data_IF_117674960880
#
_entry.id   IF_117674960880
#
_cell.length_a   1.000
_cell.length_b   1.000
_cell.length_c   1.000
_cell.angle_alpha   90.00
_cell.angle_beta   90.00
_cell.angle_gamma   90.00
#
_symmetry.space_group_name_H-M   'P 1'
#
loop_
_entity.id
_entity.type
_entity.pdbx_description
1 polymer ?
#
# COMPACT_ATOMS: atom_id res chain seq x y z
N UNK A 1 -39.45 24.42 -22.59
CA UNK A 1 -38.09 24.07 -21.65
C UNK A 1 -38.37 22.48 -21.59
N UNK A 2 -37.22 21.72 -21.76
CA UNK A 2 -36.73 20.35 -21.75
C UNK A 2 -35.47 20.23 -21.23
N UNK A 3 -35.07 20.00 -20.45
CA UNK A 3 -33.72 19.78 -19.72
C UNK A 3 -33.49 17.89 -20.40
N UNK A 4 -32.87 17.94 -20.99
CA UNK A 4 -32.45 16.38 -21.04
C UNK A 4 -31.40 16.16 -19.75
N UNK A 5 -31.37 15.61 -18.95
CA UNK A 5 -30.92 14.89 -17.64
C UNK A 5 -29.77 14.23 -17.98
N UNK A 6 -28.43 14.96 -18.21
CA UNK A 6 -27.36 14.26 -18.10
C UNK A 6 -27.24 13.07 -16.88
N UNK A 7 -26.96 11.70 -17.95
CA UNK A 7 -27.00 10.22 -17.21
C UNK A 7 -25.10 10.20 -16.36
N UNK A 8 -25.42 10.33 -15.30
CA UNK A 8 -24.13 10.74 -14.44
C UNK A 8 -23.88 8.92 -14.03
N UNK A 9 -23.10 8.19 -14.87
CA UNK A 9 -22.73 7.10 -14.56
C UNK A 9 -21.64 6.72 -13.19
N UNK A 10 -22.58 6.38 -12.21
CA UNK A 10 -22.26 6.59 -10.75
C UNK A 10 -21.34 5.25 -10.91
N UNK A 11 -19.69 5.27 -10.67
CA UNK A 11 -18.91 3.94 -10.68
C UNK A 11 -19.31 2.98 -9.44
N UNK A 12 -19.55 1.87 -9.80
CA UNK A 12 -20.39 0.76 -9.12
C UNK A 12 -19.05 0.51 -7.83
N UNK A 13 -18.97 1.02 -6.73
CA UNK A 13 -18.54 0.76 -5.38
C UNK A 13 -19.12 -0.65 -5.18
N UNK A 14 -17.83 -1.73 -5.57
CA UNK A 14 -18.06 -2.61 -4.69
C UNK A 14 -18.06 -2.70 -3.04
N UNK A 15 -19.40 -1.81 -2.67
CA UNK A 15 -19.66 -1.63 -1.07
C UNK A 15 -19.52 -3.38 -0.74
N UNK A 16 -18.79 -3.67 -0.25
CA UNK A 16 -18.30 -5.04 0.86
C UNK A 16 -18.36 -3.60 2.43
N UNK A 17 -19.18 -3.09 3.20
CA UNK A 17 -19.28 -2.87 4.11
C UNK A 17 -19.00 -3.62 5.30
N UNK A 18 -17.97 -3.70 5.61
CA UNK A 18 -17.41 -5.22 6.82
C UNK A 18 -17.23 -3.98 7.82
N UNK A 19 -18.59 -3.99 8.61
CA UNK A 19 -18.28 -3.77 10.08
C UNK A 19 -17.50 -4.87 11.14
N UNK A 20 -16.51 -4.43 11.50
CA UNK A 20 -15.66 -5.80 12.28
C UNK A 20 -14.32 -5.15 12.56
N UNK A 21 -13.98 -4.72 11.84
CA UNK A 21 -12.24 -4.40 12.16
C UNK A 21 -12.01 -3.15 12.56
N UNK A 22 -11.07 -3.23 13.72
CA UNK A 22 -9.89 -1.85 13.62
C UNK A 22 -8.97 -1.04 12.71
N UNK A 23 -9.07 -0.25 12.16
CA UNK A 23 -7.90 0.41 11.92
C UNK A 23 -6.84 0.71 12.30
N UNK A 24 -5.31 -0.01 11.85
CA UNK A 24 -4.57 0.52 12.59
C UNK A 24 -3.34 1.36 11.87
N UNK A 25 -3.54 1.54 10.49
CA UNK A 25 -3.21 2.56 9.46
C UNK A 25 -4.39 2.68 8.58
N UNK A 26 -4.15 4.10 8.40
CA UNK A 26 -5.03 4.88 7.33
C UNK A 26 -4.15 6.27 6.57
N UNK A 27 -3.94 5.97 5.96
CA UNK A 27 -3.03 7.32 4.67
C UNK A 27 -4.61 7.95 3.78
N UNK A 28 -5.14 7.84 4.21
CA UNK A 28 -6.74 8.19 3.84
C UNK A 28 -6.50 7.93 2.13
N UNK A 29 -8.01 7.76 1.36
CA UNK A 29 -8.52 8.37 -0.11
C UNK A 29 -7.39 8.78 -0.75
N UNK A 30 -7.07 8.28 -2.01
CA UNK A 30 -6.64 9.30 -3.16
C UNK A 30 -7.40 10.93 -3.59
N UNK A 31 -7.38 11.60 -4.19
CA UNK A 31 -7.67 12.60 -4.58
C UNK A 31 -9.19 12.35 -5.72
N UNK A 32 -10.18 13.28 -5.93
CA UNK A 32 -10.47 12.74 -7.04
C UNK A 32 -10.31 12.58 -8.22
N UNK A 33 -9.24 13.89 -8.05
CA UNK A 33 -9.07 14.20 -9.56
C UNK A 33 -7.38 14.74 -9.06
N UNK A 34 -6.52 14.33 -10.20
CA UNK A 34 -5.21 15.12 -10.42
C UNK A 34 -4.26 13.98 -9.10
N UNK A 35 -4.90 13.10 -8.43
CA UNK A 35 -4.15 12.19 -7.85
C UNK A 35 -2.74 11.95 -8.69
N UNK A 36 -1.46 11.95 -7.47
CA UNK A 36 -0.25 11.29 -7.47
C UNK A 36 -0.03 9.76 -7.37
N UNK A 37 0.90 9.26 -7.87
CA UNK A 37 1.02 7.95 -7.25
C UNK A 37 2.39 7.35 -8.17
N UNK A 38 2.97 6.33 -8.02
CA UNK A 38 4.13 5.80 -8.44
C UNK A 38 3.27 4.12 -8.98
N UNK A 39 4.12 4.25 -10.50
CA UNK A 39 3.89 2.75 -11.39
C UNK A 39 4.41 1.76 -10.45
N UNK A 40 3.86 0.39 -11.11
CA UNK A 40 3.93 -0.67 -10.48
C UNK A 40 4.28 -1.28 -11.71
N UNK A 41 5.38 -1.88 -11.45
CA UNK A 41 5.47 -3.14 -13.22
C UNK A 41 6.74 -3.92 -12.52
N UNK A 42 7.21 -5.35 -13.06
CA UNK A 42 8.53 -5.60 -13.13
C UNK A 42 9.25 -5.29 -12.47
N UNK A 43 10.08 -3.90 -13.41
CA UNK A 43 11.34 -3.22 -13.15
C UNK A 43 11.00 -2.22 -11.71
N UNK A 44 9.71 -1.91 -11.64
CA UNK A 44 9.69 -1.19 -10.10
C UNK A 44 8.59 -1.50 -9.23
N UNK A 45 8.72 -2.36 -7.93
CA UNK A 45 7.51 -2.58 -6.90
C UNK A 45 7.49 -0.94 -6.35
N UNK A 46 6.53 -0.96 -5.00
CA UNK A 46 6.13 0.19 -4.54
C UNK A 46 5.89 -0.61 -3.20
N UNK A 47 6.47 0.59 -1.98
CA UNK A 47 6.49 -0.13 -0.99
C UNK A 47 5.66 0.70 0.33
N UNK A 48 4.95 0.46 1.03
CA UNK A 48 4.50 1.17 2.08
C UNK A 48 5.14 1.14 3.15
N UNK A 49 5.64 1.51 4.37
CA UNK A 49 6.36 1.30 6.05
C UNK A 49 4.85 2.25 6.62
N UNK A 50 4.60 1.06 7.58
CA UNK A 50 3.59 1.31 9.11
C UNK A 50 3.98 1.45 10.16
N UNK A 51 3.89 1.83 11.54
CA UNK A 51 4.12 1.40 12.43
C UNK A 51 2.60 0.80 12.94
N UNK A 52 2.64 -0.64 13.76
CA UNK A 52 1.77 -0.84 14.66
C UNK A 52 1.70 -0.31 16.12
N UNK A 53 0.67 -0.06 16.38
CA UNK A 53 0.60 0.84 17.77
C UNK A 53 1.21 -0.38 19.00
N UNK A 54 1.68 0.71 20.12
CA UNK A 54 1.94 -0.26 21.46
C UNK A 54 0.58 -0.45 21.68
N UNK A 55 0.58 -1.69 22.08
CA UNK A 55 -1.05 -2.57 23.04
C UNK A 55 -0.70 -2.93 24.48
N UNK A 56 -0.87 -2.41 25.33
CA UNK A 56 -0.90 -2.81 26.59
C UNK A 56 -1.62 -4.32 26.82
N UNK A 57 -1.58 -4.88 26.04
CA UNK A 57 -2.30 -6.13 26.30
C UNK A 57 -1.25 -7.65 25.49
N UNK A 58 -2.13 -8.93 26.13
CA UNK A 58 -1.05 -9.66 25.69
C UNK A 58 -1.37 -10.32 23.76
N UNK A 59 -2.82 -10.10 23.54
CA UNK A 59 -3.48 -10.16 22.34
C UNK A 59 -2.63 -9.77 21.78
N UNK A 60 -2.01 -10.64 20.09
CA UNK A 60 -1.78 -9.85 18.91
C UNK A 60 -2.61 -9.67 18.55
N UNK A 61 -2.68 -8.29 17.19
CA UNK A 61 -3.93 -7.56 16.66
C UNK A 61 -3.59 -8.82 14.94
N UNK A 62 -4.45 -9.29 14.77
CA UNK A 62 -5.16 -10.23 13.61
C UNK A 62 -5.15 -9.47 12.39
N UNK A 63 -4.34 -9.01 11.92
CA UNK A 63 -4.70 -8.74 9.98
C UNK A 63 -5.75 -9.54 9.61
N UNK A 64 -7.11 -8.47 8.98
CA UNK A 64 -8.16 -9.78 8.48
C UNK A 64 -8.47 -8.60 7.28
N UNK A 65 -7.50 -7.59 6.52
CA UNK A 65 -7.30 -6.98 5.06
C UNK A 65 -7.09 -6.05 4.94
N UNK A 66 -6.11 -5.80 4.15
CA UNK A 66 -5.89 -4.65 3.29
C UNK A 66 -6.21 -3.76 2.20
N UNK A 67 -6.77 -2.44 2.63
CA UNK A 67 -6.93 -1.86 1.25
C UNK A 67 -5.94 -0.74 0.50
N UNK A 68 -5.71 -1.07 -0.59
CA UNK A 68 -5.14 -0.02 -1.32
C UNK A 68 -5.77 0.78 -2.25
N UNK A 69 -5.42 1.82 -3.22
CA UNK A 69 -6.26 2.22 -4.32
C UNK A 69 -5.56 3.04 -5.53
N UNK A 70 -5.43 2.07 -6.38
CA UNK A 70 -4.56 2.15 -7.77
C UNK A 70 -5.17 2.42 -8.82
N UNK A 71 -4.99 3.55 -9.79
CA UNK A 71 -5.14 4.10 -10.93
C UNK A 71 -4.67 3.31 -12.17
N UNK A 72 -5.86 2.59 -13.07
CA UNK A 72 -5.67 1.69 -14.03
C UNK A 72 -6.40 2.02 -15.14
N UNK A 73 -6.74 3.22 -15.81
CA UNK A 73 -7.05 3.36 -16.86
C UNK A 73 -6.01 3.41 -18.46
N UNK A 74 -4.50 3.56 -17.92
CA UNK A 74 -3.73 3.63 -18.83
C UNK A 74 -3.64 2.55 -18.96
N UNK A 75 -3.63 1.29 -18.57
CA UNK A 75 -3.11 -0.46 -18.78
C UNK A 75 -3.91 -0.76 -19.84
N UNK A 76 -3.26 -1.19 -20.65
CA UNK A 76 -4.24 -2.21 -21.79
C UNK A 76 -4.17 -3.51 -21.22
N UNK A 77 -6.17 -3.39 -21.80
CA UNK A 77 -6.85 -4.73 -21.69
C UNK A 77 -6.10 -6.06 -21.58
N UNK A 78 -5.66 -7.09 -21.09
CA UNK A 78 -4.57 -7.58 -20.62
C UNK A 78 -5.44 -8.27 -19.51
N UNK A 79 -5.79 -9.68 -19.54
CA UNK A 79 -6.37 -10.46 -18.47
C UNK A 79 -5.44 -11.25 -17.92
N UNK A 80 -3.95 -11.01 -17.99
CA UNK A 80 -2.90 -11.54 -17.78
C UNK A 80 -2.23 -11.07 -16.67
N UNK A 81 -2.63 -10.00 -16.60
CA UNK A 81 -1.72 -8.75 -15.23
C UNK A 81 -2.77 -8.92 -14.03
N UNK A 82 -1.52 -9.13 -13.39
CA UNK A 82 -1.85 -9.61 -11.79
C UNK A 82 -0.64 -8.05 -11.10
N UNK A 83 -1.28 -8.36 -9.95
CA UNK A 83 -0.71 -7.72 -8.44
C UNK A 83 -0.04 -9.03 -7.92
N UNK A 84 0.74 -8.67 -7.08
CA UNK A 84 1.14 -9.17 -5.81
C UNK A 84 1.65 -8.69 -4.71
N UNK A 85 0.84 -8.85 -3.72
CA UNK A 85 0.96 -7.97 -2.27
C UNK A 85 1.69 -8.84 -1.49
N UNK A 86 2.25 -8.23 -0.57
CA UNK A 86 2.91 -8.98 0.68
C UNK A 86 2.79 -8.10 1.80
N UNK A 87 3.26 -8.19 2.88
CA UNK A 87 3.27 -7.78 4.06
C UNK A 87 4.64 -8.54 4.88
N UNK A 88 5.45 -7.99 5.36
CA UNK A 88 6.54 -8.22 6.55
C UNK A 88 6.78 -7.02 7.53
N UNK A 89 7.96 -7.45 8.58
CA UNK A 89 8.06 -6.96 9.47
C UNK A 89 9.38 -6.26 8.68
N UNK A 90 9.38 -4.69 9.35
CA UNK A 90 10.44 -3.88 8.89
C UNK A 90 11.78 -4.80 9.58
N UNK A 91 12.87 -5.45 9.37
CA UNK A 91 13.96 -6.31 10.14
C UNK A 91 14.88 -4.91 10.32
N UNK A 92 14.64 -5.21 11.72
CA UNK A 92 15.38 -4.03 12.64
C UNK A 92 16.88 -4.51 12.51
N UNK A 93 18.30 -4.20 11.44
CA UNK A 93 19.59 -5.11 11.56
C UNK A 93 20.25 -4.53 12.56
N UNK A 94 19.95 -5.00 13.73
CA UNK A 94 21.00 -5.00 15.03
C UNK A 94 22.28 -5.70 14.07
N UNK A 95 23.49 -5.09 14.57
CA UNK A 95 24.74 -4.79 13.55
C UNK A 95 24.84 -4.89 12.12
N UNK A 96 24.88 -3.48 12.11
CA UNK A 96 26.39 -3.36 10.86
C UNK A 96 26.75 -2.22 11.25
N UNK A 97 28.17 -2.54 11.89
CA UNK A 97 29.45 -1.61 12.35
C UNK A 97 29.27 -0.34 11.21
N UNK A 98 29.35 0.70 11.97
CA UNK A 98 29.91 1.79 10.78
C UNK A 98 29.31 2.51 9.56
N UNK A 99 28.10 3.02 9.92
CA UNK A 99 27.74 4.03 9.25
C UNK A 99 26.59 4.43 9.54
N UNK A 100 26.58 6.21 10.34
CA UNK A 100 25.10 6.22 11.47
C UNK A 100 24.38 7.42 9.91
N UNK A 101 24.33 5.99 9.13
CA UNK A 101 22.81 7.11 8.05
C UNK A 101 21.90 5.88 8.01
N UNK A 102 20.55 6.60 8.74
CA UNK A 102 19.56 5.68 8.81
C UNK A 102 19.12 3.94 8.87
N UNK A 103 18.96 3.61 9.68
CA UNK A 103 18.90 2.23 9.86
C UNK A 103 17.20 2.34 9.64
N UNK A 104 16.95 2.98 8.33
CA UNK A 104 15.51 2.15 7.87
C UNK A 104 15.50 1.03 7.24
N UNK A 105 14.62 -0.24 8.15
CA UNK A 105 14.95 -1.63 7.65
C UNK A 105 14.12 -1.79 6.18
N UNK A 106 15.13 -2.01 5.37
CA UNK A 106 14.41 -2.43 3.89
C UNK A 106 13.17 -3.53 4.21
N UNK A 107 12.14 -3.11 2.97
CA UNK A 107 11.40 -4.78 2.70
C UNK A 107 11.98 -6.05 2.16
N UNK A 108 11.82 -6.69 3.59
CA UNK A 108 12.68 -8.48 3.39
C UNK A 108 11.84 -9.40 2.85
N UNK A 109 9.97 -9.31 2.39
CA UNK A 109 9.20 -10.09 2.43
C UNK A 109 9.52 -11.72 1.22
N UNK A 110 9.70 -12.44 2.03
CA UNK A 110 9.54 -13.89 1.70
C UNK A 110 8.52 -14.38 1.36
N UNK A 111 8.44 -15.30 0.34
CA UNK A 111 7.30 -16.07 -0.13
C UNK A 111 6.21 -16.43 0.40
N UNK A 112 6.53 -16.76 1.87
CA UNK A 112 5.08 -16.78 2.69
C UNK A 112 4.22 -15.53 3.16
N UNK A 113 5.40 -14.90 3.00
CA UNK A 113 4.70 -13.02 3.33
C UNK A 113 3.93 -12.67 2.43
N UNK A 114 3.95 -13.48 0.97
CA UNK A 114 2.81 -13.57 0.00
C UNK A 114 1.35 -13.66 -0.13
N UNK A 115 0.70 -12.49 -0.14
CA UNK A 115 -0.80 -12.54 -0.19
C UNK A 115 -0.87 -13.02 -1.37
N UNK A 116 -2.57 -13.54 -1.66
CA UNK A 116 -3.12 -13.87 -2.55
C UNK A 116 -2.48 -12.90 -4.03
N UNK A 117 -2.42 -13.37 -5.26
CA UNK A 117 -2.34 -12.72 -6.79
C UNK A 117 -3.61 -12.10 -7.28
N UNK A 118 -4.01 -10.62 -7.02
CA UNK A 118 -5.01 -10.01 -7.53
C UNK A 118 -4.73 -9.91 -8.93
N UNK A 119 -5.96 -10.10 -9.65
CA UNK A 119 -6.23 -10.43 -10.94
C UNK A 119 -6.40 -8.82 -11.56
N UNK A 120 -6.08 -8.12 -12.66
CA UNK A 120 -6.75 -6.52 -12.95
C UNK A 120 -7.10 -6.88 -13.56
N UNK A 121 -8.64 -6.66 -13.36
CA UNK A 121 -9.92 -6.36 -14.44
C UNK A 121 -10.50 -5.12 -14.19
N UNK A 122 -10.48 -4.33 -13.82
CA UNK A 122 -11.07 -2.89 -13.32
C UNK A 122 -10.28 -2.09 -14.22
N UNK A 123 -10.96 -1.23 -14.97
CA UNK A 123 -10.03 -0.58 -15.59
C UNK A 123 -10.74 0.93 -15.27
N UNK A 124 -10.17 1.64 -14.62
CA UNK A 124 -11.02 2.61 -13.49
C UNK A 124 -9.81 3.61 -13.33
N UNK A 125 -10.30 5.36 -13.24
CA UNK A 125 -9.29 6.15 -12.57
C UNK A 125 -8.94 5.80 -11.32
N UNK A 126 -9.61 5.68 -10.49
CA UNK A 126 -9.20 4.68 -9.20
C UNK A 126 -9.91 3.32 -9.10
N UNK A 127 -9.71 2.52 -8.62
CA UNK A 127 -9.94 1.10 -8.60
C UNK A 127 -8.74 0.37 -6.97
N UNK A 128 -10.18 0.59 -5.57
CA UNK A 128 -9.57 0.04 -4.56
C UNK A 128 -9.27 -1.42 -4.45
N UNK A 129 -8.67 -1.91 -4.24
CA UNK A 129 -8.50 -3.21 -4.41
C UNK A 129 -8.41 -4.19 -2.57
N UNK A 130 -8.73 -4.62 -2.08
CA UNK A 130 -8.92 -5.25 -1.13
C UNK A 130 -8.42 -6.74 -1.01
N UNK A 131 -6.99 -6.85 0.08
CA UNK A 131 -6.20 -8.16 -0.08
C UNK A 131 -6.70 -8.93 1.10
N UNK A 132 -7.10 -9.98 1.61
CA UNK A 132 -7.00 -10.70 2.71
C UNK A 132 -5.82 -11.71 2.92
N UNK A 133 -5.63 -11.68 4.25
CA UNK A 133 -4.01 -13.40 3.93
C UNK A 133 -4.88 -14.54 4.01
N UNK A 134 -4.35 -15.34 3.00
CA UNK A 134 -4.28 -17.16 3.26
C UNK A 134 -4.10 -17.08 4.57
N UNK A 135 -3.50 -17.02 5.30
CA UNK A 135 -3.77 -17.28 6.58
C UNK A 135 -3.40 -16.49 7.98
N UNK A 136 -3.85 -16.52 8.83
CA UNK A 136 -3.53 -15.69 10.24
C UNK A 136 -2.21 -14.76 10.03
N UNK A 137 -2.62 -13.98 10.15
CA UNK A 137 -1.27 -12.78 10.32
C UNK A 137 -1.72 -11.87 11.89
N UNK A 138 -0.53 -12.71 12.72
CA UNK A 138 -0.70 -11.56 14.01
C UNK A 138 0.68 -10.72 14.02
N UNK A 139 0.12 -9.48 13.62
CA UNK A 139 1.04 -8.41 13.95
C UNK A 139 1.70 -8.15 15.24
N UNK A 140 2.93 -7.90 15.47
CA UNK A 140 3.63 -7.93 16.78
C UNK A 140 3.82 -6.28 17.00
N UNK A 141 3.32 -6.36 18.40
CA UNK A 141 3.25 -4.89 18.79
C UNK A 141 4.24 -3.57 18.69
N UNK A 142 4.01 -2.80 18.76
CA UNK A 142 5.39 -1.76 18.50
C UNK A 142 6.63 -1.91 17.15
N UNK A 143 6.12 -2.53 16.24
CA UNK A 143 6.52 -2.95 15.34
C UNK A 143 6.31 -2.26 13.98
N UNK A 144 7.34 -1.98 12.94
CA UNK A 144 6.85 -0.95 11.35
C UNK A 144 7.02 -2.57 10.69
N UNK A 145 6.05 -2.41 9.80
CA UNK A 145 6.49 -3.38 8.35
C UNK A 145 5.98 -2.64 7.31
N UNK A 146 6.42 -3.60 6.44
CA UNK A 146 6.18 -3.27 4.85
C UNK A 146 4.87 -3.55 4.03
N UNK A 147 4.35 -3.05 3.47
CA UNK A 147 3.20 -3.62 2.21
C UNK A 147 3.83 -3.11 1.27
N UNK A 148 4.47 -4.38 0.58
CA UNK A 148 5.15 -4.23 -1.05
C UNK A 148 4.11 -4.86 -1.95
N UNK A 149 3.98 -4.02 -3.15
CA UNK A 149 2.87 -4.65 -4.34
C UNK A 149 3.81 -4.56 -5.61
N UNK A 150 3.77 -5.86 -6.08
CA UNK A 150 4.73 -6.41 -6.91
C UNK A 150 3.40 -6.17 -8.38
N UNK A 151 3.73 -6.25 -9.54
CA UNK A 151 3.25 -6.67 -10.81
C UNK A 151 4.32 -7.61 -12.02
N UNK A 152 3.51 -8.23 -12.73
CA UNK A 152 3.86 -9.05 -13.86
C UNK A 152 4.52 -8.00 -15.08
N UNK A 153 3.61 -6.79 -14.97
CA UNK A 153 3.96 -5.84 -16.16
C UNK A 153 5.01 -5.62 -16.25
N UNK A 154 5.27 -5.87 -17.58
CA UNK A 154 6.92 -5.46 -17.98
C UNK A 154 7.58 -4.39 -17.83
N UNK A 155 6.60 -3.10 -18.59
CA UNK A 155 7.19 -1.89 -18.91
C UNK A 155 6.53 -0.86 -17.43
N UNK A 156 7.39 0.20 -17.34
CA UNK A 156 6.76 1.01 -16.22
C UNK A 156 5.84 1.81 -17.13
N UNK A 157 5.72 1.95 -18.43
CA UNK A 157 4.51 2.99 -19.33
C UNK A 157 3.30 2.05 -19.37
N UNK A 158 1.96 2.79 -19.47
CA UNK A 158 0.90 2.09 -19.04
C UNK A 158 0.75 0.97 -18.37
N UNK A 159 0.95 1.36 -17.00
CA UNK A 159 1.41 0.27 -15.87
C UNK A 159 0.31 0.89 -14.97
N UNK A 160 -0.15 -0.01 -13.91
CA UNK A 160 -0.66 0.40 -12.66
C UNK A 160 -0.36 1.13 -12.14
N UNK A 161 -0.95 2.35 -11.02
CA UNK A 161 -0.21 3.37 -10.64
C UNK A 161 -0.87 3.18 -9.00
N UNK A 162 -0.18 3.10 -8.02
CA UNK A 162 -0.80 3.02 -6.93
C UNK A 162 -0.60 4.71 -6.30
N UNK A 163 -1.98 4.96 -6.24
CA UNK A 163 -2.18 6.43 -6.10
C UNK A 163 -2.37 6.98 -4.59
N UNK A 164 -1.59 8.06 -4.30
CA UNK A 164 -0.88 8.67 -3.31
C UNK A 164 -1.99 8.85 -2.32
N UNK A 165 -2.58 8.65 -0.85
CA UNK A 165 -2.95 8.97 -0.18
C UNK A 165 -4.00 10.55 0.12
N UNK A 166 -4.39 10.75 0.98
CA UNK A 166 -4.59 12.32 1.07
C UNK A 166 -3.95 13.04 2.30
N UNK A 167 -4.06 12.16 3.01
CA UNK A 167 -3.10 12.34 4.49
C UNK A 167 -1.38 12.32 4.59
N UNK A 168 -1.19 13.74 4.77
CA UNK A 168 0.13 13.82 4.54
C UNK A 168 1.13 13.98 5.64
N UNK A 169 2.15 13.32 6.03
CA UNK A 169 2.61 12.62 7.12
C UNK A 169 4.18 13.55 7.54
N UNK A 170 4.17 14.25 8.96
CA UNK A 170 4.74 15.26 9.39
C UNK A 170 5.73 15.00 10.52
N UNK A 171 6.29 16.07 11.34
CA UNK A 171 6.92 15.57 12.41
C UNK A 171 5.76 15.67 13.34
N UNK A 172 4.50 16.32 12.82
CA UNK A 172 3.51 16.44 13.81
C UNK A 172 2.91 15.00 14.48
N UNK A 173 2.54 14.46 13.08
CA UNK A 173 2.26 13.11 13.21
C UNK A 173 2.95 11.45 12.94
N UNK A 174 3.59 11.97 12.53
CA UNK A 174 4.90 10.61 12.67
C UNK A 174 6.20 11.29 12.86
N UNK A 175 6.19 11.65 13.99
CA UNK A 175 7.72 12.30 14.79
C UNK A 175 9.03 11.33 14.34
N UNK A 176 9.05 9.78 14.14
CA UNK A 176 9.44 9.23 14.38
C UNK A 176 10.22 8.55 12.92
N UNK A 177 9.36 9.57 11.80
CA UNK A 177 8.99 9.08 10.20
C UNK A 177 9.34 7.39 9.91
N UNK A 178 8.27 6.95 10.41
CA UNK A 178 8.29 5.21 10.52
C UNK A 178 7.23 4.68 9.41
N UNK A 179 6.59 6.23 8.62
CA UNK A 179 5.68 5.81 7.80
C UNK A 179 6.42 6.47 6.18
N UNK A 180 6.81 5.33 5.85
CA UNK A 180 7.67 5.57 4.62
C UNK A 180 7.20 4.86 2.89
N UNK A 181 7.54 5.39 2.22
CA UNK A 181 7.78 4.65 0.67
C UNK A 181 8.95 3.93 0.16
N UNK A 182 9.08 3.07 -0.08
CA UNK A 182 9.73 2.22 -0.88
C UNK A 182 9.90 1.66 -2.08
N UNK A 183 11.01 2.00 -3.32
CA UNK A 183 10.77 1.43 -4.23
C UNK A 183 11.99 0.24 -4.55
N UNK A 184 11.66 -1.03 -5.82
CA UNK A 184 13.02 -1.18 -6.37
C UNK A 184 13.14 -0.55 -7.68
N UNK A 185 14.45 -1.18 -8.08
CA UNK A 185 15.04 -0.53 -8.75
C UNK A 185 16.00 -2.16 -9.48
N UNK A 186 15.37 -2.96 -10.31
CA UNK A 186 15.98 -4.31 -10.56
C UNK A 186 15.70 -5.12 -9.30
N UNK A 187 14.95 -5.03 -8.84
CA UNK A 187 14.84 -5.85 -7.58
C UNK A 187 15.46 -5.24 -6.16
N UNK A 188 16.49 -4.23 -5.98
CA UNK A 188 16.76 -3.82 -4.99
C UNK A 188 16.07 -2.73 -4.85
N UNK A 189 15.71 -3.02 -3.12
CA UNK A 189 15.02 -1.92 -2.28
C UNK A 189 15.47 -0.63 -1.99
N UNK A 190 14.94 0.16 -2.43
CA UNK A 190 15.60 1.67 -1.90
C UNK A 190 14.67 2.45 -1.04
N UNK A 191 14.75 3.38 0.04
CA UNK A 191 13.54 3.98 0.77
C UNK A 191 13.68 5.41 0.04
N UNK A 192 12.69 5.76 0.27
CA UNK A 192 12.75 7.37 -0.18
C UNK A 192 13.05 7.98 0.95
N UNK A 193 13.65 9.53 0.48
CA UNK A 193 13.98 10.32 2.12
C UNK A 193 12.47 10.90 2.58
N UNK A 194 12.50 10.60 3.92
CA UNK A 194 11.42 10.84 4.72
C UNK A 194 11.39 12.94 4.96
N UNK A 195 11.23 13.77 3.65
CA UNK A 195 11.22 14.64 4.01
C UNK A 195 9.75 15.40 4.61
N UNK A 196 9.83 16.14 5.08
CA UNK A 196 8.04 16.93 5.42
C UNK A 196 7.45 17.05 4.64
N UNK A 197 6.17 16.72 5.42
CA UNK A 197 4.77 16.77 4.69
C UNK A 197 4.32 15.63 3.48
N UNK A 198 5.44 14.31 3.53
CA UNK A 198 5.18 13.84 2.13
C UNK A 198 3.94 12.71 2.21
N UNK A 199 4.12 12.64 1.26
CA UNK A 199 2.53 11.57 1.04
C UNK A 199 3.32 9.92 1.10
N UNK A 200 2.36 9.33 1.47
CA UNK A 200 2.76 7.61 0.84
C UNK A 200 1.41 7.23 0.37
N UNK A 201 1.94 6.04 -0.90
CA UNK A 201 0.24 5.56 -1.64
C UNK A 201 -0.69 5.01 -0.28
N UNK A 202 -1.83 5.00 -1.02
CA UNK A 202 -3.22 5.00 -0.43
C UNK A 202 -3.26 3.28 -0.03
N UNK A 203 -3.45 3.57 1.69
CA UNK A 203 -3.04 2.09 2.39
C UNK A 203 -3.90 2.51 3.27
N UNK A 204 -4.87 1.50 3.58
CA UNK A 204 -5.98 1.12 5.14
C UNK A 204 -5.65 -0.71 5.46
N UNK A 205 -4.96 -0.73 6.85
CA UNK A 205 -4.33 -2.05 7.67
C UNK A 205 -5.69 -1.97 8.63
N UNK A 206 -6.39 -3.49 8.28
CA UNK A 206 -7.62 -3.16 9.30
C UNK A 206 -7.34 -5.00 10.05
N UNK A 207 -7.26 -4.86 11.37
CA UNK A 207 -7.50 -5.64 12.30
C UNK A 207 -8.34 -6.55 13.45
N UNK A 208 -8.77 -7.54 13.66
CA UNK A 208 -9.42 -7.61 14.89
C UNK A 208 -8.91 -7.82 16.30
#
# INVERSE_FOLDING_TARGET
MKLLAALVHAAAASQVKVDGGSVVFDSLAPLDNGAKGSPISRGQSVAVQFPTPEHCGTDGLTLEYVNFTLGTLDIPDDKSLWLQAALCPSLRLLNQYKFRSFLLGLPHCTNSDALERIPIHTIAKRATFQVFPSSPIVLEPATTYWFTVHSNRKTKKKSPVWLDGTKPFSTDNDPYKQVLVAYTEEDTWAVAAPTEDRFVPSLQVYVS
#
